data_IF_357401749296
#
_entry.id   IF_357401749296
#
_cell.length_a   1.000
_cell.length_b   1.000
_cell.length_c   1.000
_cell.angle_alpha   90.00
_cell.angle_beta   90.00
_cell.angle_gamma   90.00
#
_symmetry.space_group_name_H-M   'P 1'
#
loop_
_entity.id
_entity.type
_entity.pdbx_description
1 polymer ?
#
# COMPACT_ATOMS: atom_id res chain seq x y z
N UNK A 1 -13.07 1.40 14.47
CA UNK A 1 -11.34 2.29 14.12
C UNK A 1 -11.37 1.84 12.64
N UNK A 2 -10.86 2.89 11.96
CA UNK A 2 -10.46 2.52 10.63
C UNK A 2 -9.27 2.55 10.82
N UNK A 3 -8.76 1.59 9.72
CA UNK A 3 -6.86 1.52 10.10
C UNK A 3 -6.77 2.31 8.96
N UNK A 4 -7.36 1.51 7.73
CA UNK A 4 -7.06 2.61 6.58
C UNK A 4 -7.99 2.42 5.18
N UNK A 5 -7.97 3.48 4.80
CA UNK A 5 -8.51 3.49 3.32
C UNK A 5 -7.82 3.35 2.14
N UNK A 6 -8.85 2.54 0.93
CA UNK A 6 -7.85 1.98 -0.04
C UNK A 6 -8.53 2.48 -0.68
N UNK A 7 -8.21 3.32 -1.76
CA UNK A 7 -8.43 4.10 -3.41
C UNK A 7 -7.99 3.27 -4.43
N UNK A 8 -8.90 2.84 -5.11
CA UNK A 8 -8.08 2.72 -7.04
C UNK A 8 -8.19 3.46 -6.93
N UNK A 9 -6.76 3.85 -8.10
CA UNK A 9 -6.40 5.38 -8.86
C UNK A 9 -5.35 5.13 -9.89
N UNK A 10 -5.40 5.90 -11.38
CA UNK A 10 -4.88 5.75 -12.31
C UNK A 10 -3.88 6.92 -12.28
N UNK A 11 -2.99 6.91 -13.08
CA UNK A 11 -1.57 7.64 -13.43
C UNK A 11 -0.83 8.63 -11.80
N UNK A 12 -0.08 7.40 -11.45
CA UNK A 12 0.88 7.47 -10.02
C UNK A 12 1.92 8.47 -10.42
N UNK A 13 2.46 9.00 -11.79
CA UNK A 13 3.31 10.15 -11.51
C UNK A 13 2.67 10.84 -11.35
N UNK A 14 1.54 11.30 -11.62
CA UNK A 14 0.84 12.77 -11.41
C UNK A 14 0.67 12.75 -9.77
N UNK A 15 0.46 12.41 -9.39
CA UNK A 15 0.23 11.49 -7.31
C UNK A 15 1.38 12.21 -6.90
N UNK A 16 2.68 11.25 -7.65
CA UNK A 16 4.16 12.01 -6.76
C UNK A 16 4.47 13.01 -7.38
N UNK A 17 4.39 13.56 -8.46
CA UNK A 17 4.53 15.36 -8.30
C UNK A 17 4.08 15.79 -7.37
N UNK A 18 2.49 15.53 -7.27
CA UNK A 18 2.00 16.67 -6.37
C UNK A 18 2.25 16.18 -5.31
N UNK A 19 2.41 15.49 -4.40
CA UNK A 19 2.77 14.91 -3.42
C UNK A 19 4.16 15.50 -3.21
N UNK A 20 5.35 15.11 -4.00
CA UNK A 20 6.57 16.05 -3.85
C UNK A 20 6.63 17.49 -3.96
N UNK A 21 5.63 18.14 -4.91
CA UNK A 21 5.64 19.66 -4.86
C UNK A 21 4.53 20.13 -3.49
N UNK A 22 3.69 19.08 -3.35
CA UNK A 22 3.14 20.10 -1.81
C UNK A 22 3.67 19.60 -0.38
N UNK A 23 5.31 18.32 -0.48
CA UNK A 23 5.99 18.15 0.47
C UNK A 23 5.24 17.39 1.49
N UNK A 24 3.98 16.16 0.95
CA UNK A 24 3.87 15.14 1.65
C UNK A 24 4.41 14.23 1.43
N UNK A 25 4.86 13.79 2.70
CA UNK A 25 5.57 12.18 2.77
C UNK A 25 4.54 11.05 2.40
N UNK A 26 5.43 10.35 1.60
CA UNK A 26 4.76 8.98 0.77
C UNK A 26 5.32 8.02 0.99
N UNK A 27 4.91 6.41 1.21
CA UNK A 27 5.90 5.44 0.21
C UNK A 27 5.49 4.64 -0.51
N UNK A 28 6.43 4.68 -1.61
CA UNK A 28 5.65 4.02 -2.88
C UNK A 28 6.20 2.39 -2.57
N UNK A 29 5.06 1.64 -3.30
CA UNK A 29 5.37 0.27 -3.61
C UNK A 29 5.23 -0.70 -4.69
N UNK A 30 6.05 -1.72 -5.34
CA UNK A 30 5.90 -1.96 -6.41
C UNK A 30 5.71 -3.29 -6.49
N UNK A 31 4.66 -3.80 -7.33
CA UNK A 31 4.38 -4.86 -7.47
C UNK A 31 4.36 -5.28 -8.94
N UNK A 32 5.64 -5.71 -9.48
CA UNK A 32 5.80 -5.74 -11.25
C UNK A 32 5.02 -7.04 -11.03
N UNK A 33 5.35 -8.26 -10.45
CA UNK A 33 4.60 -9.66 -10.96
C UNK A 33 3.08 -9.34 -11.43
N UNK A 34 2.50 -8.56 -10.35
CA UNK A 34 0.67 -8.34 -10.04
C UNK A 34 0.40 -6.87 -10.77
N UNK A 35 1.10 -6.13 -11.38
CA UNK A 35 1.18 -5.69 -12.26
C UNK A 35 0.07 -3.90 -11.28
N UNK A 36 1.18 -4.11 -10.05
CA UNK A 36 0.21 -3.22 -9.16
C UNK A 36 1.07 -2.22 -8.49
N UNK A 37 1.07 -1.14 -8.21
CA UNK A 37 1.89 -0.14 -7.89
C UNK A 37 1.25 0.41 -6.66
N UNK A 38 1.76 0.57 -5.52
CA UNK A 38 1.06 1.21 -4.11
C UNK A 38 1.41 2.47 -3.95
N UNK A 39 0.51 3.73 -3.24
CA UNK A 39 1.25 4.39 -2.85
C UNK A 39 0.05 4.44 -1.23
N UNK A 40 1.29 4.71 -0.17
CA UNK A 40 0.55 4.90 1.11
C UNK A 40 1.39 6.19 1.55
N UNK A 41 -0.20 6.88 2.34
CA UNK A 41 0.66 7.95 2.65
C UNK A 41 -0.61 7.91 4.29
N UNK A 42 0.23 9.20 5.26
CA UNK A 42 -0.70 8.75 6.56
C UNK A 42 -1.17 10.40 6.50
N UNK A 43 -2.49 10.28 7.12
CA UNK A 43 -2.69 11.65 7.25
C UNK A 43 -2.13 12.33 9.02
N UNK A 44 -2.49 13.41 9.20
CA UNK A 44 -2.59 14.21 10.75
C UNK A 44 -2.81 13.06 11.77
N UNK A 45 -4.07 12.44 11.40
CA UNK A 45 -4.89 11.95 12.85
C UNK A 45 -4.18 10.36 12.47
N UNK A 46 -3.58 9.96 11.91
CA UNK A 46 -2.59 9.11 11.51
C UNK A 46 -3.33 7.80 11.07
N UNK A 47 -4.62 8.02 10.28
CA UNK A 47 -5.16 6.98 9.31
C UNK A 47 -4.21 6.83 8.20
N UNK A 48 -4.20 5.57 7.80
CA UNK A 48 -3.29 4.99 6.47
C UNK A 48 -4.00 5.47 5.13
N UNK A 49 -3.35 5.98 3.94
CA UNK A 49 -3.92 6.33 2.87
C UNK A 49 -3.67 5.83 1.68
N UNK A 50 -4.02 4.68 1.61
CA UNK A 50 -3.29 3.74 0.56
C UNK A 50 -4.32 3.87 -0.99
N UNK A 51 -3.42 4.17 -2.17
CA UNK A 51 -3.42 4.40 -3.36
C UNK A 51 -3.52 3.22 -4.41
N UNK A 52 -4.10 2.18 -5.21
CA UNK A 52 -3.76 1.01 -5.43
C UNK A 52 -4.11 1.77 -7.00
N UNK A 53 -2.46 0.83 -8.06
CA UNK A 53 -2.63 1.85 -9.25
C UNK A 53 -2.23 0.38 -9.73
N UNK A 54 -3.64 -0.51 -10.98
CA UNK A 54 -3.39 -1.12 -11.74
C UNK A 54 -2.79 -1.19 -13.29
N UNK A 55 -2.14 -2.25 -13.80
CA UNK A 55 -1.46 -2.22 -14.93
C UNK A 55 -0.25 -1.84 -15.15
N UNK A 56 0.68 -1.57 -13.95
CA UNK A 56 1.83 -0.76 -14.00
C UNK A 56 2.83 -2.20 -13.88
N UNK A 57 3.05 -2.44 -15.32
CA UNK A 57 4.50 -3.20 -15.32
C UNK A 57 5.47 -2.82 -15.40
N UNK A 58 5.96 -1.66 -15.62
CA UNK A 58 7.24 -1.08 -15.04
C UNK A 58 7.08 0.43 -14.47
N UNK A 59 7.88 0.47 -13.71
CA UNK A 59 7.50 1.65 -12.42
C UNK A 59 9.46 2.12 -12.53
N UNK A 60 9.70 3.05 -13.90
CA UNK A 60 10.80 3.09 -14.25
C UNK A 60 11.79 3.88 -13.08
N UNK A 61 11.25 5.29 -12.48
CA UNK A 61 11.78 5.25 -11.32
C UNK A 61 11.10 6.46 -10.14
N UNK A 62 10.09 6.21 -10.26
CA UNK A 62 8.99 6.53 -8.73
C UNK A 62 9.47 6.08 -7.54
N UNK A 63 10.79 5.55 -7.70
CA UNK A 63 10.76 5.12 -6.00
C UNK A 63 9.75 3.95 -5.88
N UNK A 64 10.50 2.84 -4.60
CA UNK A 64 9.64 2.08 -3.96
C UNK A 64 10.07 0.47 -3.67
N UNK A 65 10.41 0.47 -2.98
CA UNK A 65 10.60 -0.94 -2.37
C UNK A 65 10.12 -2.02 -3.46
N UNK A 66 11.29 -2.64 -3.64
CA UNK A 66 10.83 -4.01 -4.60
C UNK A 66 10.48 -4.92 -3.95
N UNK A 67 9.13 -4.74 -3.58
CA UNK A 67 8.07 -5.70 -2.63
C UNK A 67 8.30 -7.42 -3.19
N UNK A 68 8.90 -7.92 -4.64
CA UNK A 68 8.89 -9.19 -5.34
C UNK A 68 10.49 -9.65 -4.85
N UNK A 69 11.37 -8.84 -4.03
CA UNK A 69 12.99 -9.32 -3.46
C UNK A 69 12.36 -9.46 -2.05
N UNK A 70 11.03 -9.33 -1.71
CA UNK A 70 11.04 -9.28 -0.18
C UNK A 70 10.57 -10.60 0.15
N UNK A 71 10.89 -10.96 1.30
CA UNK A 71 10.71 -12.36 1.93
C UNK A 71 8.68 -12.49 2.34
N UNK A 72 7.75 -12.70 1.19
CA UNK A 72 6.60 -12.78 1.47
C UNK A 72 6.51 -13.22 2.97
N UNK A 73 5.62 -12.34 4.13
CA UNK A 73 5.61 -12.25 5.10
C UNK A 73 4.63 -14.05 5.02
N UNK A 74 5.29 -15.22 5.35
CA UNK A 74 4.41 -16.16 5.20
C UNK A 74 3.01 -15.88 6.47
N UNK A 75 2.16 -15.56 5.43
CA UNK A 75 0.87 -15.29 5.72
C UNK A 75 0.43 -15.25 7.14
N UNK A 76 0.13 -14.66 8.39
CA UNK A 76 0.11 -14.51 9.15
C UNK A 76 -0.97 -15.62 10.11
N UNK A 77 -0.12 -16.76 10.59
CA UNK A 77 -1.14 -17.61 10.68
C UNK A 77 -2.77 -17.08 11.76
N UNK A 78 -3.05 -17.01 11.44
CA UNK A 78 -4.89 -16.80 11.83
C UNK A 78 -4.82 -17.43 13.34
N UNK A 79 -4.55 -17.15 14.74
CA UNK A 79 -5.04 -17.99 15.61
C UNK A 79 -6.26 -18.39 16.09
N UNK A 80 -6.50 -19.90 16.04
CA UNK A 80 -7.71 -19.77 16.30
C UNK A 80 -8.30 -18.92 17.26
N UNK A 81 -9.51 -18.38 17.08
CA UNK A 81 -10.46 -17.28 18.49
C UNK A 81 -11.22 -19.34 18.95
N UNK A 82 -10.67 -19.48 20.06
CA UNK A 82 -11.17 -20.66 20.91
C UNK A 82 -12.81 -19.88 21.40
N UNK A 83 -13.39 -20.41 20.66
CA UNK A 83 -14.77 -20.25 20.84
C UNK A 83 -15.56 -20.58 22.84
N UNK A 84 -15.69 -19.65 23.66
CA UNK A 84 -15.97 -20.20 24.77
C UNK A 84 -17.70 -20.08 25.16
N UNK A 85 -18.15 -21.49 24.74
CA UNK A 85 -19.30 -21.60 25.26
C UNK A 85 -19.71 -21.39 26.71
N UNK A 86 -21.09 -20.75 26.51
CA UNK A 86 -21.70 -20.23 27.58
C UNK A 86 -22.42 -21.55 28.42
N UNK A 87 -22.11 -22.20 28.98
CA UNK A 87 -23.45 -22.74 29.86
C UNK A 87 -23.84 -22.62 31.43
#
# INVERSE_FOLDING_TARGET
>A
MIDHIAFLATDPEKFLKHFKAVGVPFRPRNFPESQLYQLFIKDPDGLTIELNFFGITKAPDWGGEDYSKMPRAASAKKKPVKAKAAA
#
